data_IF_620577690996
#
_entry.id   IF_620577690996
#
_cell.length_a   1.000
_cell.length_b   1.000
_cell.length_c   1.000
_cell.angle_alpha   90.00
_cell.angle_beta   90.00
_cell.angle_gamma   90.00
#
_symmetry.space_group_name_H-M   'P 1'
#
loop_
_entity.id
_entity.type
_entity.pdbx_description
1 polymer ?
#
# COMPACT_ATOMS: atom_id res chain seq x y z
N UNK A 1 5.74 -21.38 20.28
CA UNK A 1 5.79 -21.53 18.90
C UNK A 1 4.94 -20.16 18.40
N UNK A 2 5.20 -19.71 17.30
CA UNK A 2 4.63 -18.25 16.74
C UNK A 2 3.18 -18.41 16.91
N UNK A 3 2.43 -17.36 17.72
CA UNK A 3 0.88 -17.18 17.59
C UNK A 3 0.84 -17.10 16.01
N UNK A 4 -0.19 -17.67 15.33
CA UNK A 4 -0.97 -17.23 13.78
C UNK A 4 -1.32 -15.96 14.28
N UNK A 5 -1.36 -14.98 13.89
CA UNK A 5 -2.34 -13.83 13.86
C UNK A 5 -3.20 -14.12 12.53
N UNK A 6 -4.49 -14.50 12.86
CA UNK A 6 -5.42 -14.99 11.75
C UNK A 6 -6.20 -13.47 11.51
N UNK A 7 -6.55 -13.12 10.34
CA UNK A 7 -7.66 -12.17 10.06
C UNK A 7 -8.58 -12.75 9.38
N UNK A 8 -9.88 -12.58 9.81
CA UNK A 8 -11.29 -12.89 9.05
C UNK A 8 -11.60 -11.71 8.16
N UNK A 9 -12.78 -12.24 7.45
CA UNK A 9 -12.77 -11.33 6.34
C UNK A 9 -13.98 -10.11 6.49
N UNK A 10 -14.42 -10.83 8.03
CA UNK A 10 -15.11 -9.11 8.16
C UNK A 10 -14.40 -8.35 9.30
N UNK A 11 -13.28 -9.43 9.99
CA UNK A 11 -12.01 -8.21 10.41
C UNK A 11 -11.65 -6.94 9.75
N UNK A 12 -11.45 -7.69 8.16
CA UNK A 12 -10.76 -6.98 7.17
C UNK A 12 -11.68 -5.59 6.26
N UNK A 13 -13.07 -5.88 6.50
CA UNK A 13 -14.17 -5.37 5.98
C UNK A 13 -14.10 -4.09 7.05
N UNK A 14 -14.34 -4.59 8.42
CA UNK A 14 -14.07 -3.67 9.91
C UNK A 14 -13.16 -2.64 9.62
N UNK A 15 -11.85 -3.06 9.42
CA UNK A 15 -11.01 -2.14 9.20
C UNK A 15 -11.01 -1.30 7.78
N UNK A 16 -11.57 -1.71 6.92
CA UNK A 16 -11.30 -1.36 5.38
C UNK A 16 -12.37 0.66 5.85
N UNK A 17 -13.50 -0.04 6.18
CA UNK A 17 -14.87 1.27 6.70
C UNK A 17 -14.16 1.77 8.18
N UNK A 18 -13.38 1.74 8.87
CA UNK A 18 -12.58 2.68 9.87
C UNK A 18 -11.40 3.44 9.18
N UNK A 19 -10.45 2.73 8.41
CA UNK A 19 -9.89 3.95 7.23
C UNK A 19 -10.55 4.46 6.40
N UNK A 20 -11.80 4.00 5.57
CA UNK A 20 -12.40 5.00 4.73
C UNK A 20 -12.61 6.02 5.42
N UNK A 21 -13.44 6.25 6.67
CA UNK A 21 -13.89 7.16 7.41
C UNK A 21 -12.91 8.15 7.76
N UNK A 22 -10.92 8.07 8.37
CA UNK A 22 -10.28 8.91 8.04
C UNK A 22 -9.91 9.59 6.42
N UNK A 23 -10.36 8.59 5.92
CA UNK A 23 -9.86 9.22 4.76
C UNK A 23 -10.42 10.60 4.03
N UNK A 24 -12.17 10.43 4.95
CA UNK A 24 -13.01 11.75 3.81
C UNK A 24 -12.42 12.93 4.28
N UNK A 25 -12.88 14.04 3.13
CA UNK A 25 -13.83 13.80 2.17
C UNK A 25 -13.18 13.12 0.82
N UNK A 26 -14.21 12.46 0.49
CA UNK A 26 -13.93 11.14 -0.33
C UNK A 26 -13.46 12.18 -2.05
N UNK A 27 -14.03 13.34 -2.21
CA UNK A 27 -13.40 14.44 -3.58
C UNK A 27 -12.23 14.64 -3.53
N UNK A 28 -11.42 14.69 -2.29
CA UNK A 28 -10.21 15.15 -2.33
C UNK A 28 -9.22 13.81 -3.12
N UNK A 29 -9.65 12.79 -3.05
CA UNK A 29 -8.67 11.61 -4.25
C UNK A 29 -9.38 11.93 -5.49
N UNK A 30 -8.73 11.60 -6.28
CA UNK A 30 -8.58 11.49 -7.86
C UNK A 30 -8.75 9.87 -8.01
N UNK A 31 -8.21 8.86 -6.96
CA UNK A 31 -8.42 7.63 -7.51
C UNK A 31 -7.54 6.65 -6.22
N UNK A 32 -8.15 4.92 -6.27
CA UNK A 32 -7.02 4.22 -5.25
C UNK A 32 -6.03 3.63 -6.70
N UNK A 33 -4.80 3.54 -5.94
CA UNK A 33 -3.52 2.56 -6.65
C UNK A 33 -3.46 1.44 -5.78
N UNK A 34 -3.60 0.24 -6.06
CA UNK A 34 -3.57 -0.80 -5.36
C UNK A 34 -2.01 -1.62 -5.68
N UNK A 35 -1.05 -1.97 -5.03
CA UNK A 35 -0.04 -2.68 -5.06
C UNK A 35 -0.09 -3.93 -4.69
N UNK A 36 -0.33 -4.64 -6.30
CA UNK A 36 -0.27 -5.73 -6.42
C UNK A 36 0.27 -7.16 -5.99
N UNK A 37 0.04 -8.07 -4.70
CA UNK A 37 -1.30 -8.89 -4.97
C UNK A 37 -1.92 -8.27 -3.75
N UNK A 38 -1.73 -7.84 -2.71
CA UNK A 38 -1.98 -8.35 -1.26
C UNK A 38 -2.73 -6.88 -1.63
N UNK A 39 -2.77 -5.57 -1.95
CA UNK A 39 -3.70 -4.56 -1.75
C UNK A 39 -4.82 -4.70 -2.65
N UNK A 40 -4.63 -5.41 -3.55
CA UNK A 40 -5.96 -5.80 -4.70
C UNK A 40 -7.31 -5.87 -3.44
N UNK A 41 -7.59 -6.37 -2.57
CA UNK A 41 -8.81 -6.84 -1.77
C UNK A 41 -8.77 -5.56 -1.00
N UNK A 42 -8.19 -5.45 -0.13
CA UNK A 42 -8.09 -3.97 0.49
C UNK A 42 -8.80 -2.60 -0.20
N UNK A 43 -7.75 -2.50 -1.53
CA UNK A 43 -7.91 -1.23 -2.24
C UNK A 43 -9.98 -1.33 -2.72
N UNK A 44 -10.06 -2.44 -2.80
CA UNK A 44 -11.47 -2.72 -3.60
C UNK A 44 -13.07 -2.58 -2.38
N UNK A 45 -12.05 -2.49 -0.76
CA UNK A 45 -13.30 -2.62 -0.24
C UNK A 45 -13.12 -1.06 0.15
N UNK A 46 -12.07 -0.10 0.27
CA UNK A 46 -11.62 1.28 0.23
C UNK A 46 -12.31 1.67 -0.89
N UNK A 47 -12.46 1.71 -1.74
CA UNK A 47 -13.27 2.20 -2.85
C UNK A 47 -14.11 1.82 -3.21
N UNK A 48 -14.90 1.00 -2.71
CA UNK A 48 -16.24 0.87 -2.10
C UNK A 48 -17.03 1.64 -1.50
N UNK A 49 -16.76 1.59 0.20
CA UNK A 49 -16.46 2.71 0.94
C UNK A 49 -16.48 4.02 0.96
N UNK A 50 -15.25 4.72 -0.03
CA UNK A 50 -15.15 6.02 -0.55
C UNK A 50 -15.97 6.34 -1.91
N UNK A 51 -16.68 5.33 -2.51
CA UNK A 51 -17.30 5.65 -3.67
C UNK A 51 -16.59 6.12 -5.01
N UNK A 52 -15.83 5.82 -4.76
CA UNK A 52 -14.32 5.85 -5.73
C UNK A 52 -14.38 4.86 -6.81
N UNK A 53 -14.85 5.06 -8.17
CA UNK A 53 -14.49 4.51 -9.25
C UNK A 53 -13.24 4.21 -9.74
N UNK A 54 -12.41 5.43 -9.98
CA UNK A 54 -11.27 4.67 -10.58
C UNK A 54 -10.17 4.20 -9.37
N UNK A 55 -9.86 2.86 -10.03
CA UNK A 55 -9.40 2.09 -9.33
C UNK A 55 -8.06 1.39 -10.36
N UNK A 56 -6.70 2.13 -9.98
CA UNK A 56 -5.68 1.43 -11.01
C UNK A 56 -4.84 0.33 -9.81
N UNK A 57 -3.81 -0.32 -10.60
CA UNK A 57 -2.71 -1.39 -9.94
C UNK A 57 -1.16 -1.25 -10.43
N UNK A 58 -0.09 -0.74 -9.86
CA UNK A 58 0.80 -1.10 -9.48
C UNK A 58 1.17 -2.79 -9.10
N UNK A 59 1.60 -3.65 -10.65
CA UNK A 59 2.27 -4.25 -10.52
C UNK A 59 3.87 -4.63 -9.84
N UNK A 60 4.63 -5.49 -8.60
CA UNK A 60 5.49 -5.47 -8.47
C UNK A 60 5.98 -6.52 -8.25
N UNK A 61 7.08 -7.10 -8.92
CA UNK A 61 7.73 -8.37 -7.94
C UNK A 61 9.51 -8.23 -7.50
N UNK A 62 9.54 -9.07 -6.71
CA UNK A 62 10.76 -8.75 -5.75
C UNK A 62 11.21 -10.53 -5.99
N UNK A 63 12.64 -10.24 -6.34
CA UNK A 63 13.13 -11.46 -6.52
C UNK A 63 14.14 -11.70 -5.56
N UNK A 64 14.21 -12.53 -4.43
CA UNK A 64 14.93 -13.13 -3.67
C UNK A 64 15.74 -14.33 -4.04
N UNK A 65 17.10 -13.77 -4.11
CA UNK A 65 18.09 -15.33 -4.27
C UNK A 65 19.36 -14.45 -3.87
N UNK A 66 19.65 -14.42 -2.44
CA UNK A 66 20.77 -14.00 -1.74
C UNK A 66 21.72 -12.63 -1.98
N UNK A 67 21.36 -11.67 -2.18
CA UNK A 67 21.43 -10.41 -3.21
C UNK A 67 20.53 -9.32 -2.72
N UNK A 68 20.96 -8.58 -1.95
CA UNK A 68 19.72 -7.49 -1.56
C UNK A 68 19.04 -6.49 -2.89
N UNK A 69 17.83 -6.37 -2.74
CA UNK A 69 16.56 -5.20 -3.16
C UNK A 69 16.77 -4.99 -4.70
N UNK A 70 16.45 -6.22 -5.86
CA UNK A 70 16.29 -5.70 -7.27
C UNK A 70 14.49 -5.90 -7.28
N UNK A 71 13.87 -4.58 -6.89
CA UNK A 71 12.23 -4.35 -7.58
C UNK A 71 11.91 -4.16 -8.56
N UNK A 72 11.84 -5.35 -9.10
CA UNK A 72 10.89 -5.05 -10.92
C UNK A 72 9.97 -4.70 -10.78
N UNK A 73 9.50 -3.45 -11.51
CA UNK A 73 8.01 -3.16 -11.87
C UNK A 73 7.81 -3.53 -12.87
N UNK A 74 6.73 -4.48 -12.83
CA UNK A 74 5.86 -5.43 -14.15
C UNK A 74 5.01 -4.39 -14.62
N UNK A 75 4.17 -3.53 -14.07
CA UNK A 75 3.38 -2.85 -14.55
C UNK A 75 3.29 -1.91 -13.52
N UNK A 76 3.30 -0.40 -14.34
CA UNK A 76 3.19 0.95 -13.93
C UNK A 76 1.49 1.45 -13.56
N UNK A 77 1.06 2.29 -12.47
CA UNK A 77 0.02 3.40 -12.38
C UNK A 77 0.57 4.97 -13.36
N UNK A 78 -0.16 5.09 -14.23
CA UNK A 78 -0.31 6.39 -14.94
C UNK A 78 0.18 7.78 -13.86
N UNK A 79 0.80 8.92 -14.44
CA UNK A 79 1.07 9.57 -13.86
C UNK A 79 2.11 9.79 -12.89
N UNK A 80 1.93 10.63 -11.42
CA UNK A 80 2.76 10.64 -10.35
C UNK A 80 2.18 9.72 -8.92
N UNK A 81 0.80 9.60 -9.01
CA UNK A 81 0.78 8.96 -7.88
C UNK A 81 -0.10 10.63 -7.06
N UNK A 82 0.17 11.49 -7.11
CA UNK A 82 0.14 12.70 -6.21
C UNK A 82 -2.04 12.53 -6.37
N UNK A 83 -2.52 13.06 -5.40
CA UNK A 83 -3.81 12.67 -4.83
C UNK A 83 -4.25 11.23 -5.24
N UNK A 84 -4.09 10.29 -5.30
CA UNK A 84 -4.35 9.09 -5.32
C UNK A 84 -3.92 8.03 -3.70
N UNK A 85 -5.22 7.12 -3.54
CA UNK A 85 -4.75 6.23 -2.20
C UNK A 85 -4.01 5.09 -2.72
N UNK A 86 -2.78 5.04 -2.15
CA UNK A 86 -2.20 4.13 -2.52
C UNK A 86 -2.18 2.90 -1.19
N UNK A 87 -2.44 1.71 -1.45
CA UNK A 87 -2.98 0.41 -0.98
C UNK A 87 -2.52 -0.57 -0.50
N UNK A 88 -1.81 -1.40 0.22
CA UNK A 88 -1.41 -2.71 0.59
C UNK A 88 -1.66 -3.69 1.30
N UNK A 89 -1.42 -4.50 1.76
CA UNK A 89 -1.28 -5.75 2.48
C UNK A 89 -0.22 -5.67 3.29
N UNK A 90 0.97 -5.06 3.36
CA UNK A 90 2.07 -5.51 3.81
C UNK A 90 2.23 -4.80 4.50
N UNK A 91 2.19 -5.62 6.35
CA UNK A 91 2.54 -5.26 7.29
C UNK A 91 4.01 -5.11 7.89
N UNK A 92 4.94 -5.81 6.67
CA UNK A 92 6.51 -5.74 6.93
C UNK A 92 7.07 -4.39 7.14
N UNK A 93 7.75 -3.68 8.68
CA UNK A 93 8.91 -3.32 9.07
C UNK A 93 9.29 -4.36 10.06
N UNK A 94 10.24 -5.24 10.40
CA UNK A 94 10.68 -5.42 11.03
C UNK A 94 12.46 -6.03 10.98
N UNK A 95 13.28 -4.90 10.64
CA UNK A 95 14.85 -5.09 11.87
C UNK A 95 15.11 -3.25 11.53
N UNK A 96 14.70 -2.30 12.89
CA UNK A 96 15.61 -2.02 13.07
C UNK A 96 15.59 -1.82 14.78
N UNK A 97 16.05 -2.12 15.53
CA UNK A 97 16.08 -1.81 16.88
C UNK A 97 15.40 -0.71 17.81
N UNK A 98 14.21 -0.79 18.33
CA UNK A 98 13.87 0.21 19.51
C UNK A 98 14.34 1.65 19.36
N UNK A 99 13.23 2.44 18.89
CA UNK A 99 13.50 3.88 18.91
C UNK A 99 11.77 4.22 19.02
N UNK A 100 11.85 5.29 19.88
CA UNK A 100 10.43 6.03 19.45
C UNK A 100 8.85 5.15 19.46
N UNK A 101 8.08 4.62 19.97
CA UNK A 101 6.54 4.32 19.64
C UNK A 101 5.72 5.68 18.88
N UNK A 102 6.22 7.31 19.36
CA UNK A 102 5.98 8.58 18.57
C UNK A 102 6.44 8.86 17.19
N UNK A 103 7.39 7.60 16.54
CA UNK A 103 8.19 8.17 15.39
C UNK A 103 8.08 6.75 14.52
N UNK A 104 6.97 7.14 13.61
CA UNK A 104 6.69 5.99 12.78
C UNK A 104 7.43 6.52 11.78
N UNK A 105 8.92 5.56 11.53
CA UNK A 105 9.90 5.74 10.40
C UNK A 105 9.13 5.41 9.34
N UNK A 106 9.14 6.61 8.11
CA UNK A 106 8.51 6.47 6.50
C UNK A 106 9.09 4.75 6.30
N UNK A 107 8.69 4.21 6.00
CA UNK A 107 9.52 2.99 5.10
C UNK A 107 9.47 3.11 4.18
N UNK A 108 11.17 2.11 4.44
CA UNK A 108 11.69 2.51 2.99
C UNK A 108 11.12 1.57 1.68
N UNK A 109 9.94 0.93 1.76
CA UNK A 109 9.56 0.33 1.00
C UNK A 109 8.31 1.32 -0.24
N UNK A 110 8.34 2.25 1.08
CA UNK A 110 7.13 3.39 0.65
C UNK A 110 8.17 4.68 0.02
N UNK A 111 9.00 4.73 -0.01
CA UNK A 111 10.52 5.70 -0.81
C UNK A 111 10.30 4.83 -2.12
N UNK A 112 10.95 3.81 -2.11
CA UNK A 112 11.26 2.53 -3.36
C UNK A 112 10.39 2.36 -4.30
N UNK A 113 9.29 2.23 -3.93
CA UNK A 113 7.97 2.14 -4.34
C UNK A 113 7.34 3.36 -5.21
N UNK A 114 7.85 4.34 -4.64
CA UNK A 114 7.72 5.80 -5.32
C UNK A 114 8.60 5.72 -6.31
N UNK A 115 10.03 5.76 -6.30
CA UNK A 115 11.08 5.31 -6.75
C UNK A 115 11.01 5.00 -8.21
N UNK A 116 10.46 4.17 -7.51
CA UNK A 116 10.30 2.64 -8.44
C UNK A 116 9.37 2.99 -9.64
N UNK A 117 7.72 3.64 -9.11
CA UNK A 117 7.06 3.80 -9.59
C UNK A 117 6.50 5.03 -10.33
N UNK A 118 7.33 5.91 -10.17
CA UNK A 118 7.14 7.32 -10.44
C UNK A 118 8.74 8.26 -10.29
N UNK A 119 9.92 8.02 -11.08
CA UNK A 119 10.86 7.98 -10.47
C UNK A 119 10.88 9.48 -11.18
N UNK A 120 11.91 10.84 -10.41
CA UNK A 120 11.48 12.07 -10.77
C UNK A 120 12.14 12.50 -12.32
N UNK A 121 11.32 12.98 -12.63
CA UNK A 121 11.69 13.57 -14.11
C UNK A 121 12.77 14.19 -14.26
N UNK A 122 13.90 13.88 -14.84
CA UNK A 122 15.40 14.89 -15.13
C UNK A 122 14.48 16.42 -16.06
#
# INVERSE_FOLDING_TARGET
>A
MSEKYVVTWDMLQMQARKLAHRLLPADQWKGIIAVSRGGLVPASLLARELSIRYVDTVCISSYDHDNQREMKVLKRAEGDGEGFIVVDDFSGYRRHRQSDPRHVPESPFRDHLRQACWPPTG
#
